data_IF_836216957069
#
_entry.id   IF_836216957069
#
_cell.length_a   1.000
_cell.length_b   1.000
_cell.length_c   1.000
_cell.angle_alpha   90.00
_cell.angle_beta   90.00
_cell.angle_gamma   90.00
#
_symmetry.space_group_name_H-M   'P 1'
#
loop_
_entity.id
_entity.type
_entity.pdbx_description
1 polymer ?
#
# COMPACT_ATOMS: atom_id res chain seq x y z
N UNK A 1 -10.07 -16.33 8.87
CA UNK A 1 -9.98 -14.96 9.59
C UNK A 1 -8.41 -14.65 9.52
N UNK A 2 -8.21 -13.30 9.06
CA UNK A 2 -6.81 -13.27 8.70
C UNK A 2 -6.46 -12.50 9.95
N UNK A 3 -6.44 -12.09 10.64
CA UNK A 3 -6.23 -11.44 12.17
C UNK A 3 -6.18 -12.71 13.36
N UNK A 4 -6.25 -13.94 13.37
CA UNK A 4 -6.37 -15.09 13.78
C UNK A 4 -5.06 -15.50 13.10
N UNK A 5 -4.69 -15.94 11.84
CA UNK A 5 -3.37 -16.20 11.41
C UNK A 5 -2.18 -15.28 11.76
N UNK A 6 -2.50 -13.66 11.75
CA UNK A 6 -1.39 -13.14 12.19
C UNK A 6 -1.10 -13.44 13.64
N UNK A 7 -2.61 -13.23 14.73
CA UNK A 7 -2.11 -13.69 16.26
C UNK A 7 -1.04 -15.08 16.05
N UNK A 8 -1.73 -16.50 15.53
CA UNK A 8 -0.75 -17.12 15.30
C UNK A 8 0.59 -16.84 15.20
N UNK A 9 0.94 -16.22 13.98
CA UNK A 9 2.35 -16.45 13.44
C UNK A 9 3.48 -15.47 14.18
N UNK A 10 2.42 -14.23 14.64
CA UNK A 10 3.32 -13.40 15.85
C UNK A 10 3.74 -14.32 17.38
N UNK A 11 2.88 -15.45 17.52
CA UNK A 11 3.28 -16.10 18.76
C UNK A 11 3.87 -17.33 18.48
N UNK A 12 4.10 -17.95 17.55
CA UNK A 12 5.01 -18.71 16.94
C UNK A 12 6.76 -17.94 16.82
N UNK A 13 6.43 -16.76 16.41
CA UNK A 13 7.62 -15.86 16.37
C UNK A 13 8.48 -15.56 17.39
N UNK A 14 7.64 -15.11 18.37
CA UNK A 14 7.70 -14.98 19.93
C UNK A 14 8.27 -16.29 20.50
N UNK A 15 7.64 -17.57 20.09
CA UNK A 15 8.34 -18.73 21.17
C UNK A 15 9.72 -19.00 20.41
N UNK A 16 9.95 -18.46 18.83
CA UNK A 16 11.17 -18.95 18.62
C UNK A 16 12.30 -18.04 18.89
N UNK A 17 11.66 -16.71 19.72
CA UNK A 17 12.62 -15.49 20.19
C UNK A 17 12.68 -14.90 18.67
N UNK A 18 12.17 -14.46 17.99
CA UNK A 18 11.91 -14.11 16.49
C UNK A 18 11.34 -12.60 16.75
N UNK A 19 12.07 -11.35 16.22
CA UNK A 19 11.32 -9.96 16.03
C UNK A 19 11.10 -9.70 14.71
N UNK A 20 10.69 -10.49 13.66
CA UNK A 20 10.19 -10.19 12.56
C UNK A 20 9.13 -8.53 12.68
N UNK A 21 9.77 -7.74 11.02
CA UNK A 21 9.05 -6.83 10.97
C UNK A 21 7.55 -7.01 10.15
N UNK A 22 6.56 -6.52 10.60
CA UNK A 22 5.39 -6.78 9.66
C UNK A 22 5.06 -5.75 8.74
N UNK A 23 5.30 -5.91 7.40
CA UNK A 23 5.07 -4.77 6.49
C UNK A 23 3.54 -5.64 5.68
N UNK A 24 2.96 -4.52 5.09
CA UNK A 24 2.31 -4.56 4.14
C UNK A 24 2.72 -3.95 2.61
N UNK A 25 2.41 -5.00 1.52
CA UNK A 25 2.56 -4.00 0.27
C UNK A 25 1.58 -4.15 -0.74
N UNK A 26 0.88 -2.90 -1.02
CA UNK A 26 -0.25 -2.34 -1.47
C UNK A 26 0.31 -2.12 -3.04
N UNK A 27 -0.51 -2.41 -3.91
CA UNK A 27 -0.46 -2.04 -5.07
C UNK A 27 -1.67 -0.78 -5.19
N UNK A 28 -1.58 -0.10 -5.82
CA UNK A 28 -2.62 1.18 -5.98
C UNK A 28 -2.86 1.33 -7.30
N UNK A 29 -3.74 1.41 -7.61
CA UNK A 29 -4.66 0.91 -8.66
C UNK A 29 -5.92 1.46 -8.67
N UNK A 30 -6.82 1.46 -10.05
CA UNK A 30 -8.31 1.69 -9.79
C UNK A 30 -9.21 0.98 -8.91
N UNK A 31 -9.07 0.11 -8.41
CA UNK A 31 -9.99 -1.00 -7.40
C UNK A 31 -9.38 -1.01 -6.23
N UNK A 32 -8.19 -0.85 -5.77
CA UNK A 32 -7.66 -0.47 -4.34
C UNK A 32 -7.92 0.74 -3.96
N UNK A 33 -7.71 1.76 -4.62
CA UNK A 33 -8.10 2.81 -4.35
C UNK A 33 -9.18 3.02 -3.08
N UNK A 34 -10.28 2.82 -3.18
CA UNK A 34 -11.63 3.09 -2.48
C UNK A 34 -11.28 2.38 -0.81
N UNK A 35 -10.30 1.18 -1.10
CA UNK A 35 -10.45 0.75 0.38
C UNK A 35 -8.66 0.96 0.94
N UNK A 36 -7.93 2.16 0.87
CA UNK A 36 -6.56 2.50 1.90
C UNK A 36 -6.98 2.81 2.40
N UNK A 37 -7.80 3.50 3.13
CA UNK A 37 -8.18 4.22 3.96
C UNK A 37 -8.60 3.09 5.15
N UNK A 38 -9.32 2.02 4.74
CA UNK A 38 -9.78 0.95 5.71
C UNK A 38 -8.22 -0.06 5.51
N UNK A 39 -7.32 -0.31 4.80
CA UNK A 39 -6.23 -1.26 4.70
C UNK A 39 -5.30 0.31 5.89
N UNK A 40 -5.39 1.28 6.15
CA UNK A 40 -4.42 1.91 7.30
C UNK A 40 -5.05 2.01 8.31
N UNK A 41 -6.12 1.41 8.32
CA UNK A 41 -6.98 1.25 9.59
C UNK A 41 -6.67 0.09 9.97
N UNK A 42 -6.75 -0.81 9.24
CA UNK A 42 -5.69 -2.16 9.69
C UNK A 42 -4.78 -2.34 10.02
N UNK A 43 -3.77 -1.53 9.02
CA UNK A 43 -2.52 -1.84 9.15
C UNK A 43 -2.48 -1.40 11.08
N UNK A 44 -2.91 -0.29 11.61
CA UNK A 44 -2.52 0.38 12.74
C UNK A 44 -3.17 -0.79 13.55
N UNK A 45 -4.71 -0.96 13.70
CA UNK A 45 -4.92 -1.94 14.57
C UNK A 45 -4.54 -3.53 14.39
N UNK A 46 -4.13 -3.72 13.63
CA UNK A 46 -3.18 -5.50 13.46
C UNK A 46 -1.71 -4.97 13.65
N UNK A 47 -1.16 -3.73 13.86
CA UNK A 47 -0.24 -3.95 14.60
C UNK A 47 1.14 -4.20 13.47
N UNK A 48 0.67 -3.66 12.30
CA UNK A 48 1.61 -3.37 11.51
C UNK A 48 3.14 -2.56 11.38
N UNK A 49 4.37 -2.72 11.19
CA UNK A 49 5.39 -1.85 11.15
C UNK A 49 5.51 -0.75 10.00
N UNK A 50 5.17 -1.25 8.79
CA UNK A 50 5.36 -0.57 7.62
C UNK A 50 4.39 -0.98 6.39
N UNK A 51 4.19 -0.07 5.80
CA UNK A 51 3.44 -0.21 4.54
C UNK A 51 3.81 0.66 3.38
N UNK A 52 4.09 -0.31 2.35
CA UNK A 52 4.44 0.36 1.36
C UNK A 52 4.05 0.07 -0.29
N UNK A 53 3.24 1.11 -0.56
CA UNK A 53 2.28 1.66 -1.73
C UNK A 53 3.35 1.56 -3.19
N UNK A 54 3.33 0.93 -4.28
CA UNK A 54 3.91 1.02 -5.20
C UNK A 54 2.21 1.01 -6.87
N UNK A 55 2.85 1.37 -7.27
CA UNK A 55 1.77 1.81 -8.75
C UNK A 55 2.27 0.97 -9.24
N UNK A 56 1.05 0.59 -9.92
CA UNK A 56 0.76 -0.93 -10.79
C UNK A 56 1.72 -0.51 -12.27
N UNK A 57 2.20 -1.30 -12.81
CA UNK A 57 3.40 -1.16 -14.01
C UNK A 57 2.68 -2.21 -14.81
N UNK A 58 2.18 -1.62 -15.98
CA UNK A 58 1.96 -2.72 -16.89
C UNK A 58 3.25 -3.46 -17.75
N UNK A 59 3.31 -5.20 -17.86
CA UNK A 59 4.08 -5.22 -18.89
C UNK A 59 3.82 -5.85 -19.60
N UNK A 60 3.78 -4.99 -21.03
CA UNK A 60 3.75 -4.82 -22.70
C UNK A 60 3.62 -6.39 -22.96
N UNK A 61 4.80 -7.51 -22.35
CA UNK A 61 4.64 -8.36 -23.13
C UNK A 61 4.08 -9.64 -21.91
N UNK A 62 2.85 -9.56 -21.34
CA UNK A 62 1.98 -10.45 -20.37
C UNK A 62 1.10 -10.24 -21.14
N UNK A 63 0.57 -11.07 -21.89
CA UNK A 63 -0.44 -11.09 -22.76
C UNK A 63 -1.68 -11.87 -21.95
N UNK A 64 -1.56 -11.68 -20.84
CA UNK A 64 -2.77 -12.55 -20.26
C UNK A 64 -4.21 -11.26 -19.95
N UNK A 65 -5.34 -12.03 -20.62
CA UNK A 65 -6.24 -11.75 -20.83
C UNK A 65 -7.21 -11.60 -19.14
N UNK A 66 -6.61 -12.00 -18.05
CA UNK A 66 -6.86 -11.10 -16.87
C UNK A 66 -5.70 -10.18 -16.53
N UNK A 67 -4.81 -9.63 -17.11
CA UNK A 67 -4.74 -8.12 -16.93
C UNK A 67 -5.36 -7.08 -17.13
N UNK A 68 -6.53 -7.28 -18.46
CA UNK A 68 -7.43 -6.24 -18.23
C UNK A 68 -8.48 -5.70 -17.38
N UNK A 69 -8.54 -6.77 -16.14
CA UNK A 69 -9.43 -6.45 -15.02
C UNK A 69 -8.94 -5.51 -14.13
N UNK A 70 -7.97 -4.54 -14.17
CA UNK A 70 -7.69 -3.21 -13.48
C UNK A 70 -6.21 -2.15 -13.90
N UNK A 71 -7.08 -1.25 -13.77
CA UNK A 71 -6.16 -0.12 -14.86
C UNK A 71 -5.24 0.61 -13.85
N UNK A 72 -3.99 0.91 -14.10
CA UNK A 72 -2.82 1.78 -13.58
C UNK A 72 -3.47 3.05 -12.96
N UNK A 73 -2.94 3.96 -12.48
CA UNK A 73 -3.94 5.29 -11.78
C UNK A 73 -3.60 6.25 -12.76
N UNK A 74 -2.38 6.03 -13.70
CA UNK A 74 -2.07 7.14 -15.01
C UNK A 74 -2.76 6.68 -16.02
N UNK A 75 -3.72 5.63 -16.49
CA UNK A 75 -4.35 5.34 -17.51
C UNK A 75 -6.11 5.68 -16.80
N UNK A 76 -6.30 6.72 -15.43
CA UNK A 76 -7.43 6.89 -15.68
C UNK A 76 -7.60 7.96 -15.86
N UNK A 77 -8.95 8.77 -15.84
CA UNK A 77 -9.23 9.93 -16.13
C UNK A 77 -9.07 10.98 -14.85
N UNK A 78 -8.10 12.18 -15.56
CA UNK A 78 -7.68 13.17 -14.61
C UNK A 78 -8.56 13.30 -13.03
N UNK A 79 -9.63 13.40 -13.28
CA UNK A 79 -10.62 13.25 -11.61
C UNK A 79 -10.60 12.10 -10.90
N UNK A 80 -10.32 10.88 -11.65
CA UNK A 80 -10.08 10.08 -10.71
C UNK A 80 -8.47 9.48 -10.58
N UNK A 81 -7.43 10.50 -10.95
CA UNK A 81 -6.38 10.05 -10.38
C UNK A 81 -6.09 11.08 -9.24
N UNK A 82 -6.97 12.17 -9.13
CA UNK A 82 -6.65 13.27 -7.99
C UNK A 82 -7.42 12.48 -6.78
N UNK A 83 -8.68 11.92 -7.48
CA UNK A 83 -9.07 10.62 -6.05
C UNK A 83 -8.17 9.63 -5.20
N UNK A 84 -7.70 9.60 -6.18
CA UNK A 84 -6.47 8.23 -5.75
C UNK A 84 -5.35 9.03 -5.21
N UNK A 85 -5.11 10.32 -5.41
CA UNK A 85 -3.94 10.74 -4.92
C UNK A 85 -3.92 11.29 -3.51
N UNK A 86 -5.45 11.80 -3.73
CA UNK A 86 -6.27 11.94 -2.14
C UNK A 86 -6.38 10.79 -1.17
N UNK A 87 -6.51 9.91 -1.82
CA UNK A 87 -6.98 8.63 -1.27
C UNK A 87 -6.06 8.18 -0.54
N UNK A 88 -4.66 7.95 -1.15
CA UNK A 88 -3.22 7.73 -0.76
C UNK A 88 -2.76 8.37 0.42
N UNK A 89 -3.04 9.75 -0.30
CA UNK A 89 -2.18 10.85 0.81
C UNK A 89 -2.84 10.90 2.54
N UNK A 90 -4.71 10.31 1.91
CA UNK A 90 -5.30 10.62 3.53
C UNK A 90 -4.90 8.70 4.57
N UNK A 91 -4.60 8.06 3.45
CA UNK A 91 -3.59 6.67 4.13
C UNK A 91 -3.01 6.50 4.67
N UNK A 92 -1.63 7.43 4.13
CA UNK A 92 -0.65 7.81 4.67
C UNK A 92 -0.26 8.53 5.49
N UNK A 93 -0.93 9.48 5.64
CA UNK A 93 -1.35 10.80 7.08
C UNK A 93 -1.87 9.55 8.54
N UNK A 94 -2.51 8.36 7.72
CA UNK A 94 -3.75 7.76 8.99
C UNK A 94 -2.35 7.11 9.60
N UNK A 95 -1.29 6.30 8.64
CA UNK A 95 -0.19 5.41 9.12
C UNK A 95 0.75 6.53 10.14
N UNK A 96 1.36 7.15 9.45
CA UNK A 96 2.27 8.43 10.37
C UNK A 96 1.52 8.81 11.65
N UNK A 97 0.56 9.12 11.51
CA UNK A 97 -0.01 10.05 12.84
C UNK A 97 -0.67 8.60 13.70
N UNK A 98 0.08 7.14 13.55
CA UNK A 98 -0.54 6.13 14.39
C UNK A 98 0.94 5.58 14.62
N UNK A 99 2.29 5.93 14.39
CA UNK A 99 3.50 5.34 14.43
C UNK A 99 3.78 3.92 13.11
N UNK A 100 2.86 3.76 11.95
CA UNK A 100 3.21 2.53 11.29
C UNK A 100 3.87 3.66 10.02
N UNK A 101 5.30 2.82 9.36
CA UNK A 101 6.05 3.57 8.48
C UNK A 101 5.52 3.62 7.23
N UNK A 102 5.06 4.51 6.34
CA UNK A 102 4.71 4.47 5.33
C UNK A 102 5.55 4.79 4.00
N UNK A 103 6.05 4.21 3.04
CA UNK A 103 6.64 4.68 2.08
C UNK A 103 5.58 4.06 0.42
N UNK A 104 6.17 4.83 -0.42
CA UNK A 104 5.49 5.08 -1.98
C UNK A 104 7.07 4.31 -2.71
N UNK A 105 6.80 3.52 -3.03
CA UNK A 105 7.40 2.48 -4.40
C UNK A 105 6.99 3.35 -5.58
N UNK A 106 7.72 4.32 -6.42
CA UNK A 106 7.56 3.87 -7.78
C UNK A 106 7.19 5.72 -8.36
N UNK A 107 7.28 5.92 -9.11
CA UNK A 107 6.53 7.45 -9.76
C UNK A 107 4.85 7.59 -9.60
N UNK A 108 4.18 8.14 -9.25
CA UNK A 108 2.53 8.61 -8.90
C UNK A 108 2.48 9.33 -9.32
N UNK A 109 1.72 10.21 -10.58
CA UNK A 109 1.20 10.62 -11.52
C UNK A 109 1.01 12.07 -10.54
N UNK A 110 1.71 13.58 -10.50
CA UNK A 110 1.60 15.00 -9.70
C UNK A 110 1.89 14.86 -8.38
N UNK A 111 2.96 14.00 -7.61
CA UNK A 111 3.06 13.75 -6.78
C UNK A 111 3.52 14.77 -6.74
N UNK A 112 3.31 15.50 -5.29
CA UNK A 112 4.40 16.99 -4.57
C UNK A 112 5.61 16.09 -4.42
N UNK A 113 6.57 16.18 -5.21
CA UNK A 113 7.77 15.12 -5.77
C UNK A 113 9.27 15.92 -4.34
N UNK A 114 8.59 16.75 -3.31
CA UNK A 114 9.63 17.32 -2.74
C UNK A 114 10.08 17.19 -1.00
N UNK A 115 9.58 15.62 -0.64
CA UNK A 115 10.21 15.15 0.59
C UNK A 115 10.40 13.53 0.56
N UNK A 116 10.28 12.93 -0.43
CA UNK A 116 10.57 11.62 -0.13
C UNK A 116 11.09 10.46 -1.38
N UNK A 117 12.17 11.80 -2.31
CA UNK A 117 13.18 11.10 -3.05
C UNK A 117 14.03 10.62 -2.61
N UNK A 118 14.81 9.95 -1.59
CA UNK A 118 16.06 9.46 -0.86
C UNK A 118 16.26 8.37 -0.20
N UNK A 119 15.75 7.24 -0.61
CA UNK A 119 16.97 6.15 0.29
C UNK A 119 17.02 5.30 -1.02
N UNK A 120 18.29 5.47 -1.56
CA UNK A 120 18.97 4.06 -2.49
C UNK A 120 19.75 3.19 -1.41
#
# INVERSE_FOLDING_TARGET
NILRNLHLIRMRARKADLKPEWAISCGVYDKSVASLRDLAWFAVTAGFDSVTFWNLVKYPDILDPGTARVKPIADLPEDEQRKAVAALSDAIRILEDHGVKAEVAGDFVDWPSGRWSRTG
#
